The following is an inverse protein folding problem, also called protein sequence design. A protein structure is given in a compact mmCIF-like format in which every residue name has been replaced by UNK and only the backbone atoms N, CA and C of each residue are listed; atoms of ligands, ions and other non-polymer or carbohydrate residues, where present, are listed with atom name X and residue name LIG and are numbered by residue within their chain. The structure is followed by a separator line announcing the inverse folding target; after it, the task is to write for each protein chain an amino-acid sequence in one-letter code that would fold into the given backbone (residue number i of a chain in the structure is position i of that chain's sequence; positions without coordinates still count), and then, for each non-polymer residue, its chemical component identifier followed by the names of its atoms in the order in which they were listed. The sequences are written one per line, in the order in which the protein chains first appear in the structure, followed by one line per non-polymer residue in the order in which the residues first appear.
data_IF_707919428704
#
_entry.id   IF_707919428704
#
_cell.length_a   1.000
_cell.length_b   1.000
_cell.length_c   1.000
_cell.angle_alpha   90.00
_cell.angle_beta   90.00
_cell.angle_gamma   90.00
#
_symmetry.space_group_name_H-M   'P 1'
#
loop_
_entity.id
_entity.type
_entity.pdbx_description
1 polymer ?
#
# COMPACT_ATOMS: atom_id res chain seq x y z
N UNK A 1 33.97 57.41 -8.41
CA UNK A 1 33.92 55.83 -8.14
C UNK A 1 33.37 54.96 -7.30
N UNK A 2 32.53 55.35 -6.48
CA UNK A 2 31.19 54.65 -5.96
C UNK A 2 30.48 54.20 -6.48
N UNK A 3 29.90 54.89 -7.35
CA UNK A 3 28.89 54.46 -8.48
C UNK A 3 29.26 53.02 -9.43
N UNK A 4 30.47 53.32 -9.70
CA UNK A 4 31.30 52.23 -10.83
C UNK A 4 31.42 50.64 -9.51
N UNK A 5 31.43 50.86 -8.38
CA UNK A 5 32.17 49.94 -7.44
C UNK A 5 30.58 48.89 -6.87
N UNK A 6 29.69 50.58 -6.53
CA UNK A 6 28.44 49.52 -6.55
C UNK A 6 27.97 49.23 -8.32
N UNK A 7 27.81 49.21 -8.88
CA UNK A 7 27.54 48.51 -10.14
C UNK A 7 28.35 47.46 -10.32
N UNK A 8 29.44 47.54 -10.34
CA UNK A 8 30.13 46.07 -10.28
C UNK A 8 29.47 44.87 -9.24
N UNK A 9 29.57 45.37 -7.99
CA UNK A 9 29.13 44.46 -7.02
C UNK A 9 27.81 44.24 -7.04
N UNK A 10 26.77 44.69 -7.96
CA UNK A 10 25.73 43.93 -8.14
C UNK A 10 25.47 43.36 -9.43
N UNK A 11 26.27 43.56 -10.19
CA UNK A 11 26.34 42.94 -11.21
C UNK A 11 27.46 41.21 -10.54
N UNK A 12 27.73 41.21 -10.25
CA UNK A 12 28.35 40.21 -9.37
C UNK A 12 27.44 39.28 -8.46
N UNK A 13 26.57 40.36 -7.69
CA UNK A 13 25.56 39.15 -7.19
C UNK A 13 24.46 38.95 -7.79
N UNK A 14 24.59 39.55 -9.27
CA UNK A 14 23.27 39.11 -10.24
C UNK A 14 23.80 38.17 -10.79
N UNK A 15 25.15 37.49 -11.82
CA UNK A 15 26.36 36.79 -11.60
C UNK A 15 26.05 35.96 -11.13
N UNK A 16 26.18 35.59 -10.00
CA UNK A 16 26.26 35.02 -8.43
C UNK A 16 24.80 33.85 -8.62
N UNK A 17 23.62 34.82 -8.04
CA UNK A 17 22.35 34.56 -8.26
C UNK A 17 22.00 33.94 -9.61
N UNK A 18 22.25 34.46 -10.97
CA UNK A 18 22.48 33.36 -11.62
C UNK A 18 22.85 31.70 -11.90
N UNK A 19 24.41 32.28 -11.49
CA UNK A 19 25.02 30.54 -11.29
C UNK A 19 24.06 29.87 -10.18
N UNK A 20 23.48 30.22 -8.96
CA UNK A 20 23.19 29.42 -8.31
C UNK A 20 22.08 28.96 -8.84
N UNK A 21 20.70 29.69 -9.35
CA UNK A 21 19.77 29.45 -9.95
C UNK A 21 19.97 28.66 -11.10
N UNK A 22 20.84 28.58 -11.93
CA UNK A 22 21.32 27.63 -12.86
C UNK A 22 21.22 26.29 -12.23
N UNK A 23 22.42 26.28 -11.14
CA UNK A 23 22.47 24.81 -10.61
C UNK A 23 21.69 24.24 -10.35
N UNK A 24 20.33 25.04 -9.10
CA UNK A 24 19.25 24.33 -8.79
C UNK A 24 18.05 24.05 -9.52
N UNK A 25 18.34 24.88 -10.67
CA UNK A 25 16.91 24.67 -11.77
C UNK A 25 17.21 24.25 -13.14
N UNK A 26 18.10 24.02 -13.05
CA UNK A 26 18.77 22.81 -14.63
C UNK A 26 18.43 22.05 -14.46
N UNK A 27 17.65 21.14 -15.34
CA UNK A 27 17.85 19.48 -15.41
C UNK A 27 18.80 19.03 -14.87
N UNK A 28 18.59 18.17 -13.77
CA UNK A 28 20.02 17.42 -13.34
C UNK A 28 19.59 15.85 -12.91
N UNK A 29 18.15 15.31 -12.52
CA UNK A 29 18.39 14.26 -12.75
C UNK A 29 18.15 13.64 -14.05
N UNK A 30 18.81 12.32 -14.33
CA UNK A 30 18.63 11.02 -15.42
C UNK A 30 18.04 9.71 -14.93
N UNK A 31 16.92 9.63 -15.51
CA UNK A 31 15.90 8.38 -14.89
C UNK A 31 15.20 7.73 -16.15
N UNK A 32 15.46 8.29 -17.34
CA UNK A 32 14.53 7.29 -18.37
C UNK A 32 13.79 6.08 -18.43
N UNK A 33 14.01 4.98 -17.23
CA UNK A 33 13.31 3.85 -16.98
C UNK A 33 12.36 3.97 -16.25
N UNK A 34 12.17 5.43 -15.79
CA UNK A 34 11.08 5.38 -14.84
C UNK A 34 11.84 4.49 -13.84
N UNK A 35 12.61 4.48 -13.51
CA UNK A 35 12.99 3.77 -12.12
C UNK A 35 12.33 4.35 -10.87
N UNK A 36 12.77 3.87 -9.54
CA UNK A 36 12.51 4.03 -8.54
C UNK A 36 13.57 4.66 -7.58
N UNK A 37 13.27 5.33 -7.09
CA UNK A 37 14.37 5.41 -5.65
C UNK A 37 13.82 4.94 -4.41
N UNK A 38 14.97 4.73 -3.66
CA UNK A 38 14.44 4.23 -2.10
C UNK A 38 15.43 4.77 -1.41
N UNK A 39 14.83 5.30 0.15
CA UNK A 39 15.36 5.92 0.62
C UNK A 39 14.86 4.80 2.42
N UNK A 40 15.66 3.97 2.64
CA UNK A 40 15.53 3.52 4.09
C UNK A 40 15.46 4.02 5.13
N UNK A 41 14.91 3.48 6.12
CA UNK A 41 14.67 4.65 7.68
C UNK A 41 16.14 4.85 8.32
N UNK A 42 16.48 5.39 8.76
CA UNK A 42 17.77 6.36 9.06
C UNK A 42 18.82 6.43 8.22
N UNK A 43 18.73 6.73 7.10
CA UNK A 43 20.07 6.74 6.26
C UNK A 43 19.86 8.56 6.70
N UNK A 44 20.99 8.84 6.22
CA UNK A 44 21.71 10.16 6.22
C UNK A 44 21.59 10.76 4.70
N UNK A 45 21.89 12.32 4.88
CA UNK A 45 21.96 12.81 3.66
C UNK A 45 23.16 12.24 2.70
N UNK A 46 24.02 12.56 3.76
CA UNK A 46 25.45 11.64 2.95
C UNK A 46 25.28 10.71 1.98
N UNK A 47 24.56 9.47 2.64
CA UNK A 47 24.10 8.03 2.23
C UNK A 47 23.47 8.24 1.26
N UNK A 48 22.18 9.19 1.00
CA UNK A 48 21.43 9.36 0.81
C UNK A 48 22.16 9.85 -0.81
N UNK A 49 22.65 10.86 -0.66
CA UNK A 49 23.41 11.57 -1.91
C UNK A 49 24.18 10.39 -2.95
N UNK A 50 25.16 9.61 -2.44
CA UNK A 50 26.06 8.69 -2.77
C UNK A 50 25.06 7.73 -3.18
N UNK A 51 24.29 7.22 -3.19
CA UNK A 51 23.30 6.01 -3.46
C UNK A 51 22.59 6.92 -5.10
N UNK A 52 22.15 8.22 -4.66
CA UNK A 52 21.65 8.79 -5.97
C UNK A 52 22.73 8.84 -6.64
N UNK A 53 24.10 9.12 -6.84
CA UNK A 53 25.29 8.89 -7.62
C UNK A 53 25.45 8.07 -8.27
N UNK A 54 25.60 6.73 -7.21
CA UNK A 54 25.81 5.70 -7.46
C UNK A 54 24.91 5.06 -8.58
N UNK A 55 23.50 4.99 -8.18
CA UNK A 55 22.41 4.66 -9.35
C UNK A 55 22.12 5.23 -10.41
N UNK A 56 23.20 6.57 -10.56
CA UNK A 56 23.27 7.28 -11.69
C UNK A 56 21.97 8.17 -11.73
N UNK A 57 21.15 8.39 -10.88
CA UNK A 57 20.42 9.38 -11.27
C UNK A 57 20.81 10.98 -10.99
N UNK A 58 21.90 11.17 -10.44
CA UNK A 58 22.26 12.65 -10.49
C UNK A 58 23.94 12.31 -10.51
N UNK A 59 24.67 13.82 -11.58
CA UNK A 59 25.96 13.99 -11.28
C UNK A 59 26.60 14.19 -9.99
N UNK A 60 26.36 14.32 -9.05
CA UNK A 60 26.90 14.76 -7.83
C UNK A 60 26.89 16.59 -7.49
N UNK A 61 26.92 16.95 -8.61
CA UNK A 61 27.04 18.77 -8.72
C UNK A 61 25.45 18.93 -8.44
N UNK A 62 25.80 20.18 -7.63
CA UNK A 62 24.60 20.97 -7.07
C UNK A 62 24.09 20.54 -6.05
N UNK A 63 24.08 19.61 -5.51
CA UNK A 63 23.06 19.06 -4.62
C UNK A 63 23.22 19.32 -2.99
N UNK A 64 24.43 19.48 -2.84
CA UNK A 64 25.30 20.42 -1.38
C UNK A 64 24.73 21.56 -1.43
N UNK A 65 25.02 22.49 -2.35
CA UNK A 65 24.70 23.64 -2.42
C UNK A 65 23.16 24.11 -2.26
N UNK A 66 22.13 22.88 -2.89
CA UNK A 66 20.65 22.92 -2.67
C UNK A 66 20.21 22.25 -1.13
N UNK A 67 21.14 21.49 -0.92
CA UNK A 67 20.90 20.52 0.37
C UNK A 67 20.64 21.89 1.36
N UNK A 68 22.00 22.68 1.82
CA UNK A 68 22.19 23.66 2.34
C UNK A 68 21.16 24.82 2.34
N UNK A 69 21.03 25.60 1.14
CA UNK A 69 19.96 26.55 0.70
C UNK A 69 18.56 25.70 0.80
N UNK A 70 18.08 24.96 1.06
CA UNK A 70 17.10 24.55 1.19
C UNK A 70 17.13 24.16 2.69
N UNK A 71 17.44 24.24 3.75
CA UNK A 71 18.13 23.46 4.88
C UNK A 71 17.61 21.83 5.27
N UNK A 72 17.90 21.46 3.97
CA UNK A 72 17.76 19.66 4.12
C UNK A 72 18.11 19.12 4.84
N UNK A 73 17.45 19.13 5.93
CA UNK A 73 18.08 18.20 7.22
C UNK A 73 18.23 16.95 7.15
N UNK A 74 16.74 16.11 6.87
CA UNK A 74 16.45 15.08 7.03
C UNK A 74 15.44 14.89 5.87
N UNK A 75 16.08 13.75 5.12
CA UNK A 75 15.02 12.75 4.30
C UNK A 75 14.06 11.96 4.85
N UNK A 76 12.83 12.08 4.24
CA UNK A 76 11.43 10.89 4.45
C UNK A 76 12.11 9.48 3.96
N UNK A 77 11.91 8.78 4.73
CA UNK A 77 12.40 7.61 3.94
C UNK A 77 10.71 7.22 3.17
N UNK A 78 11.18 6.07 2.41
CA UNK A 78 9.92 5.75 1.35
C UNK A 78 10.78 5.53 -0.43
N UNK A 79 9.52 5.12 -1.05
CA UNK A 79 9.99 4.91 -2.27
C UNK A 79 9.67 6.17 -3.72
N UNK A 80 10.14 6.77 -3.99
CA UNK A 80 10.54 8.08 -4.92
C UNK A 80 10.10 7.86 -6.36
N UNK A 81 9.50 8.20 -7.04
CA UNK A 81 9.83 8.01 -8.53
C UNK A 81 10.35 9.22 -8.87
N UNK A 82 11.76 9.23 -9.70
CA UNK A 82 12.21 10.38 -9.87
C UNK A 82 12.03 10.44 -11.37
N UNK A 83 11.78 11.86 -12.40
CA UNK A 83 11.59 12.68 -12.90
C UNK A 83 12.58 12.46 -13.79
N UNK A 84 12.53 12.39 -14.96
CA UNK A 84 13.66 12.61 -15.76
C UNK A 84 13.50 13.89 -16.15
N UNK A 85 14.98 14.59 -16.04
CA UNK A 85 15.31 16.00 -16.03
C UNK A 85 14.63 16.60 -15.20
N UNK A 86 14.31 16.78 -14.36
CA UNK A 86 14.11 17.33 -13.04
C UNK A 86 15.46 17.98 -12.19
N UNK A 87 15.16 19.13 -11.69
CA UNK A 87 16.12 19.67 -10.95
C UNK A 87 16.51 19.20 -9.57
N UNK A 88 17.64 19.65 -9.32
CA UNK A 88 18.15 19.54 -7.72
C UNK A 88 17.10 19.93 -6.84
N UNK A 89 16.70 21.23 -6.99
CA UNK A 89 15.87 21.92 -5.90
C UNK A 89 14.33 20.97 -5.89
N UNK A 90 13.78 20.36 -7.09
CA UNK A 90 12.41 19.61 -7.18
C UNK A 90 12.94 18.22 -6.48
N UNK A 91 14.07 17.74 -6.50
CA UNK A 91 13.90 16.42 -6.23
C UNK A 91 14.34 16.99 -4.61
N UNK A 92 15.02 17.58 -4.15
CA UNK A 92 14.99 17.93 -2.76
C UNK A 92 13.92 18.42 -1.87
N UNK A 93 13.04 19.21 -2.58
CA UNK A 93 11.47 19.45 -2.10
C UNK A 93 10.70 17.94 -2.11
N UNK A 94 11.21 17.09 -3.09
CA UNK A 94 10.24 15.90 -3.01
C UNK A 94 11.00 15.00 -1.90
N UNK A 95 11.99 14.72 -2.02
CA UNK A 95 12.43 13.97 -0.97
C UNK A 95 12.14 14.68 1.17
N UNK A 96 12.06 15.94 0.77
CA UNK A 96 11.61 16.50 2.01
C UNK A 96 10.44 16.21 2.20
N UNK A 97 9.65 16.53 1.39
CA UNK A 97 7.70 16.59 1.52
C UNK A 97 7.54 15.00 2.10
N UNK A 98 8.47 13.90 1.36
CA UNK A 98 8.04 13.02 1.64
C UNK A 98 6.66 11.79 0.90
N UNK A 99 6.80 12.80 -0.01
CA UNK A 99 5.57 12.45 -1.33
C UNK A 99 5.63 11.01 -2.04
N UNK A 100 5.78 10.36 -1.65
CA UNK A 100 5.80 8.73 -2.11
C UNK A 100 5.14 8.15 -3.23
N UNK A 101 6.11 7.96 -4.00
CA UNK A 101 5.08 6.77 -5.06
C UNK A 101 4.88 5.67 -4.40
N UNK A 102 2.88 5.44 -3.66
CA UNK A 102 2.41 4.22 -3.28
C UNK A 102 2.96 2.90 -4.72
N UNK A 103 2.66 1.73 -3.87
CA UNK A 103 2.46 0.88 -4.40
C UNK A 103 1.47 0.68 -4.24
N UNK A 104 0.86 0.28 -5.71
CA UNK A 104 -0.79 -0.68 -5.44
C UNK A 104 -0.62 -2.46 -5.25
N UNK A 105 -1.39 -2.44 -5.10
CA UNK A 105 -1.55 -3.53 -4.55
C UNK A 105 -3.00 -4.01 -4.87
N UNK A 106 -3.13 -5.11 -6.14
CA UNK A 106 -4.88 -5.81 -6.04
C UNK A 106 -5.10 -6.66 -5.86
N UNK A 107 -5.99 -6.82 -4.56
CA UNK A 107 -6.71 -7.27 -4.25
C UNK A 107 -7.87 -8.55 -4.66
N UNK A 108 -7.65 -9.12 -5.65
CA UNK A 108 -8.98 -10.29 -6.15
C UNK A 108 -10.18 -10.98 -5.04
N UNK A 109 -9.85 -12.24 -5.24
CA UNK A 109 -10.53 -13.38 -4.60
C UNK A 109 -9.44 -14.00 -3.69
N UNK A 110 -9.26 -13.76 -2.97
CA UNK A 110 -7.98 -14.16 -1.63
C UNK A 110 -8.58 -15.34 -0.91
N UNK A 111 -8.45 -16.69 -1.19
CA UNK A 111 -9.14 -17.67 -0.71
C UNK A 111 -8.37 -18.20 0.75
N UNK A 112 -7.30 -18.22 1.17
CA UNK A 112 -6.19 -18.29 2.46
C UNK A 112 -5.45 -17.02 3.03
N UNK A 113 -5.45 -17.25 4.11
CA UNK A 113 -4.56 -15.69 4.43
C UNK A 113 -2.77 -15.82 3.91
N UNK A 114 -2.09 -16.97 3.58
CA UNK A 114 -1.01 -17.73 3.00
C UNK A 114 -1.02 -16.92 1.74
N UNK A 115 -2.21 -16.92 0.85
CA UNK A 115 -2.16 -16.46 -0.81
C UNK A 115 -2.54 -14.66 -0.43
N UNK A 116 -2.59 -14.34 0.28
CA UNK A 116 -2.88 -12.53 0.61
C UNK A 116 -1.64 -12.70 1.07
N UNK A 117 -1.19 -12.88 2.23
CA UNK A 117 0.34 -12.34 2.87
C UNK A 117 1.16 -12.56 1.60
N UNK A 118 1.31 -13.29 0.64
CA UNK A 118 2.42 -13.46 -0.54
C UNK A 118 2.39 -12.57 -1.38
N UNK A 119 0.99 -11.71 -1.55
CA UNK A 119 1.20 -10.51 -2.34
C UNK A 119 2.28 -8.56 -1.80
N UNK A 120 2.42 -9.42 -0.24
CA UNK A 120 3.18 -8.42 -0.13
C UNK A 120 4.56 -9.02 0.45
N UNK A 121 5.37 -9.60 -0.94
CA UNK A 121 6.88 -10.19 -0.76
C UNK A 121 7.42 -9.02 -0.85
N UNK A 122 8.58 -9.49 -2.06
CA UNK A 122 9.74 -8.48 -2.69
C UNK A 122 9.28 -6.64 -2.88
N UNK A 123 7.67 -6.42 -2.84
CA UNK A 123 7.66 -4.98 -3.22
C UNK A 123 7.21 -4.01 -2.16
N UNK A 124 7.67 -4.54 -1.00
CA UNK A 124 8.15 -3.51 0.01
C UNK A 124 9.23 -3.31 0.71
N UNK A 125 9.61 -2.50 1.11
CA UNK A 125 11.02 -2.69 2.43
C UNK A 125 10.89 -4.05 3.01
N UNK A 126 12.42 -4.23 3.08
CA UNK A 126 12.97 -5.38 3.97
C UNK A 126 12.74 -5.47 5.55
N UNK A 127 12.02 -4.60 5.93
CA UNK A 127 11.29 -4.84 7.21
C UNK A 127 9.62 -4.88 6.87
N UNK A 128 8.92 -5.12 6.08
CA UNK A 128 8.42 -6.33 5.48
C UNK A 128 7.69 -6.99 4.11
N UNK A 129 7.64 -8.35 5.13
CA UNK A 129 7.27 -9.09 3.87
C UNK A 129 6.35 -9.72 4.15
N UNK A 130 5.91 -11.13 3.29
CA UNK A 130 4.94 -11.91 3.44
C UNK A 130 4.99 -12.57 4.76
N UNK A 131 5.80 -12.82 5.10
CA UNK A 131 6.32 -13.25 6.83
C UNK A 131 5.65 -12.60 7.72
N UNK A 132 6.21 -11.20 7.73
CA UNK A 132 5.73 -10.51 8.79
C UNK A 132 4.36 -9.95 8.66
N UNK A 133 3.36 -10.07 7.34
CA UNK A 133 2.21 -9.85 7.05
C UNK A 133 1.43 -11.13 7.57
N UNK A 134 2.27 -12.34 7.18
CA UNK A 134 1.32 -13.63 8.38
C UNK A 134 0.86 -14.37 9.48
N UNK A 135 2.05 -13.76 9.55
CA UNK A 135 2.40 -13.32 11.38
C UNK A 135 1.34 -12.54 12.49
N UNK A 136 1.03 -11.25 11.46
CA UNK A 136 0.38 -10.22 11.85
C UNK A 136 -0.94 -10.45 11.74
N UNK A 137 -1.59 -11.43 10.83
CA UNK A 137 -2.60 -11.90 10.53
C UNK A 137 -3.36 -13.03 11.24
N UNK A 138 -2.00 -13.73 11.79
CA UNK A 138 -2.08 -14.72 12.72
C UNK A 138 -2.34 -14.57 14.36
N UNK A 139 -1.95 -13.32 14.75
CA UNK A 139 -1.34 -12.72 16.04
C UNK A 139 -3.01 -12.11 16.64
N UNK A 140 -3.80 -13.24 17.32
CA UNK A 140 -5.47 -12.22 17.89
C UNK A 140 -4.62 -11.26 18.58
N UNK A 141 -3.84 -10.52 19.49
CA UNK A 141 -3.87 -9.62 20.03
C UNK A 141 -3.68 -8.08 19.44
N UNK A 142 -2.68 -8.24 18.11
CA UNK A 142 -2.65 -7.53 16.88
C UNK A 142 -3.87 -7.21 16.32
N UNK A 143 -4.74 -7.98 16.13
CA UNK A 143 -6.05 -8.15 15.58
C UNK A 143 -6.91 -7.77 16.12
N UNK A 144 -7.10 -7.47 17.77
CA UNK A 144 -7.99 -7.14 18.93
C UNK A 144 -8.88 -5.86 18.36
N UNK A 145 -7.67 -4.53 18.36
CA UNK A 145 -8.62 -3.10 17.91
C UNK A 145 -9.05 -3.39 16.87
N UNK A 146 -9.56 -4.29 15.60
CA UNK A 146 -10.42 -4.62 14.25
C UNK A 146 -11.75 -5.36 14.98
N UNK A 147 -11.23 -6.08 15.95
CA UNK A 147 -12.62 -6.25 16.43
C UNK A 147 -12.44 -7.81 15.31
N UNK A 148 -11.79 -8.75 15.05
CA UNK A 148 -11.62 -10.03 14.51
C UNK A 148 -10.54 -10.29 14.87
N UNK A 149 -10.48 -11.71 14.88
CA UNK A 149 -9.44 -12.64 15.17
C UNK A 149 -8.68 -13.72 13.76
N UNK A 150 -7.98 -14.47 13.75
CA UNK A 150 -7.13 -14.84 13.40
C UNK A 150 -7.97 -16.03 12.29
N UNK A 151 -9.12 -16.18 12.06
CA UNK A 151 -10.54 -16.77 11.79
C UNK A 151 -11.08 -16.21 11.08
N UNK A 152 -11.27 -14.56 11.16
CA UNK A 152 -12.23 -13.96 10.99
C UNK A 152 -11.69 -12.66 9.88
N UNK A 153 -10.47 -12.38 9.79
CA UNK A 153 -9.23 -11.85 9.68
C UNK A 153 -9.84 -11.31 8.38
N UNK A 154 -9.89 -12.30 7.27
CA UNK A 154 -9.90 -12.20 6.25
C UNK A 154 -11.07 -11.61 5.43
N UNK A 155 -12.15 -11.60 6.29
CA UNK A 155 -13.30 -10.85 5.92
C UNK A 155 -13.50 -9.56 5.77
N UNK A 156 -12.73 -8.81 6.43
CA UNK A 156 -11.85 -7.74 6.42
C UNK A 156 -11.23 -6.61 5.03
N UNK A 157 -10.70 -8.14 4.42
CA UNK A 157 -10.26 -7.85 3.32
C UNK A 157 -11.00 -7.64 2.02
N UNK A 158 -10.98 -6.51 1.34
CA UNK A 158 -12.43 -6.47 0.47
C UNK A 158 -11.48 -6.23 -0.81
N UNK A 159 -12.27 -6.83 -1.99
CA UNK A 159 -11.57 -6.84 -3.61
C UNK A 159 -11.35 -5.59 -4.06
N UNK A 160 -10.36 -4.45 -3.43
CA UNK A 160 -10.26 -3.29 -4.36
C UNK A 160 -8.73 -3.33 -4.45
N UNK A 161 -8.79 -2.18 -5.36
CA UNK A 161 -6.62 -1.76 -5.48
C UNK A 161 -6.55 -0.98 -4.40
N UNK A 162 -5.47 -1.35 -3.72
CA UNK A 162 -5.20 -0.27 -2.23
C UNK A 162 -3.56 0.18 -2.58
N UNK A 163 -3.60 1.86 -2.31
CA UNK A 163 -2.25 2.75 -2.73
C UNK A 163 -1.57 2.30 -1.14
N UNK A 164 -0.47 1.68 -1.10
CA UNK A 164 0.04 1.41 0.01
C UNK A 164 1.56 1.89 -0.47
N UNK A 165 2.18 3.09 0.75
CA UNK A 165 3.62 3.37 0.97
C UNK A 165 4.31 2.25 0.98
N UNK A 166 5.57 2.31 0.50
CA UNK A 166 6.66 1.10 0.36
C UNK A 166 7.03 0.53 1.49
N UNK A 167 7.28 1.43 2.24
CA UNK A 167 7.44 1.23 3.65
C UNK A 167 6.88 1.34 5.18
N UNK A 168 5.41 0.72 4.75
CA UNK A 168 4.43 0.70 5.31
C UNK A 168 4.61 -0.75 6.32
N UNK A 169 3.50 -0.81 6.92
CA UNK A 169 3.75 -2.05 8.07
C UNK A 169 2.23 -2.55 7.64
N UNK A 170 2.60 -4.07 8.10
CA UNK A 170 1.38 -5.09 8.53
C UNK A 170 0.40 -3.88 8.60
N UNK A 171 0.06 -4.05 9.64
CA UNK A 171 -0.96 -2.74 11.06
C UNK A 171 -1.08 -1.36 9.94
N UNK A 172 -0.39 -1.08 9.35
CA UNK A 172 -1.16 0.46 8.79
C UNK A 172 -1.44 -0.04 7.72
N UNK A 173 -1.14 -1.00 7.50
CA UNK A 173 -1.69 -1.91 5.79
C UNK A 173 -3.22 -2.35 6.18
N UNK A 174 -3.23 -2.91 7.37
CA UNK A 174 -4.19 -3.50 7.56
C UNK A 174 -5.61 -2.85 7.91
N UNK A 175 -4.76 -1.71 8.50
CA UNK A 175 -5.84 -0.50 9.00
C UNK A 175 -6.93 0.24 7.80
N UNK A 176 -6.02 0.25 6.78
CA UNK A 176 -6.46 0.37 5.31
C UNK A 176 -7.56 -0.15 4.70
N UNK A 177 -7.63 -1.46 4.90
CA UNK A 177 -8.22 -2.82 4.65
C UNK A 177 -9.35 -2.46 5.73
N UNK A 178 -9.58 -2.44 6.82
CA UNK A 178 -10.39 -2.16 7.73
C UNK A 178 -11.62 -0.37 7.77
N UNK A 179 -10.22 0.19 7.50
CA UNK A 179 -11.36 1.51 7.11
C UNK A 179 -11.84 1.63 5.78
N UNK A 180 -11.85 0.56 5.10
CA UNK A 180 -12.24 -0.03 3.59
C UNK A 180 -13.88 -0.99 4.24
N UNK A 181 -13.53 -1.78 4.56
CA UNK A 181 -14.40 -2.61 5.66
C UNK A 181 -15.44 -1.63 6.10
N UNK A 182 -15.32 -0.66 7.06
CA UNK A 182 -15.99 0.39 7.85
C UNK A 182 -16.54 0.89 6.67
N UNK A 183 -16.03 1.53 5.84
CA UNK A 183 -16.85 2.28 5.18
C UNK A 183 -18.09 1.50 3.57
N UNK A 184 -17.74 0.01 3.46
CA UNK A 184 -18.51 -0.42 2.87
C UNK A 184 -19.64 -0.55 3.88
N UNK A 185 -19.52 -0.87 5.30
CA UNK A 185 -20.67 -1.06 5.91
C UNK A 185 -21.41 0.06 6.56
N UNK A 186 -22.27 0.53 5.22
CA UNK A 186 -23.30 1.32 5.76
C UNK A 186 -24.29 1.05 6.86
N UNK A 187 -25.24 1.80 7.10
CA UNK A 187 -26.13 2.02 8.34
C UNK A 187 -27.36 0.60 7.52
N UNK A 188 -27.74 1.24 6.11
CA UNK A 188 -28.66 0.33 5.27
C UNK A 188 -28.38 -0.92 5.35
N UNK A 189 -26.63 -1.15 4.77
CA UNK A 189 -26.22 -2.36 4.74
C UNK A 189 -25.95 -3.25 6.40
N UNK A 190 -26.05 -2.31 7.70
CA UNK A 190 -25.90 -3.28 8.78
C UNK A 190 -27.82 -3.35 9.23
N UNK A 191 -28.53 -2.56 9.09
CA UNK A 191 -30.04 -2.81 9.09
C UNK A 191 -30.20 -3.85 8.52
N UNK A 192 -30.00 -3.94 7.27
CA UNK A 192 -30.38 -5.49 6.37
C UNK A 192 -29.63 -6.51 7.31
N UNK A 193 -28.51 -6.92 7.90
CA UNK A 193 -28.04 -8.14 8.32
C UNK A 193 -28.46 -7.97 9.53
N UNK A 194 -28.87 -7.14 10.09
CA UNK A 194 -29.63 -7.21 11.70
C UNK A 194 -30.74 -8.46 11.70
N UNK A 195 -31.48 -7.63 10.27
CA UNK A 195 -32.94 -8.10 9.86
C UNK A 195 -33.16 -9.81 9.59
N UNK A 196 -31.70 -9.64 9.19
CA UNK A 196 -31.42 -11.32 9.09
C UNK A 196 -30.39 -12.22 10.46
N UNK A 197 -30.59 -11.52 11.20
CA UNK A 197 -30.13 -12.12 12.66
C UNK A 197 -28.51 -12.53 12.73
N UNK A 198 -27.96 -11.48 11.53
CA UNK A 198 -26.50 -11.65 10.81
C UNK A 198 -25.45 -10.68 11.29
N UNK A 199 -24.82 -11.09 12.08
CA UNK A 199 -23.74 -9.95 11.97
C UNK A 199 -22.98 -9.58 10.81
N UNK A 200 -21.93 -8.93 10.70
CA UNK A 200 -21.50 -7.86 9.43
C UNK A 200 -20.34 -9.30 8.88
N UNK A 201 -19.56 -10.01 10.18
CA UNK A 201 -18.48 -10.88 9.86
C UNK A 201 -19.62 -11.94 9.10
N UNK A 202 -20.54 -12.34 9.60
CA UNK A 202 -21.28 -13.39 9.48
C UNK A 202 -21.53 -13.45 7.50
N UNK A 203 -22.52 -12.40 7.39
CA UNK A 203 -22.94 -12.23 6.31
C UNK A 203 -21.26 -12.11 5.31
N UNK A 204 -20.19 -11.68 5.45
CA UNK A 204 -19.00 -11.71 4.59
C UNK A 204 -18.41 -12.96 4.30
N UNK A 205 -19.18 -14.00 5.83
CA UNK A 205 -18.63 -15.35 5.30
C UNK A 205 -19.54 -16.31 4.72
N UNK A 206 -20.60 -15.90 4.85
CA UNK A 206 -22.00 -16.33 4.25
C UNK A 206 -21.99 -16.00 2.23
N UNK A 207 -21.35 -15.01 2.16
CA UNK A 207 -20.74 -14.08 0.80
C UNK A 207 -20.09 -15.02 0.00
N UNK A 208 -18.79 -14.90 0.54
CA UNK A 208 -17.59 -16.29 0.05
C UNK A 208 -18.02 -17.48 0.36
N UNK A 209 -19.16 -18.06 1.24
CA UNK A 209 -19.35 -19.64 0.40
C UNK A 209 -20.39 -19.54 -0.95
N UNK A 210 -20.97 -18.34 -0.88
CA UNK A 210 -22.17 -18.43 -2.26
C UNK A 210 -21.72 -18.27 -3.56
N UNK A 211 -20.24 -17.14 -3.47
CA UNK A 211 -19.37 -16.74 -4.30
C UNK A 211 -18.35 -17.86 -4.89
N UNK A 212 -18.50 -18.92 -4.13
CA UNK A 212 -17.43 -20.44 -4.62
C UNK A 212 -18.49 -21.36 -5.25
N UNK A 213 -19.75 -21.48 -4.78
CA UNK A 213 -20.64 -22.24 -5.39
C UNK A 213 -20.87 -22.10 -6.61
N UNK A 214 -21.11 -20.98 -7.56
CA UNK A 214 -21.16 -20.40 -8.74
C UNK A 214 -20.44 -19.36 -9.24
N UNK A 215 -20.32 -19.68 -10.58
CA UNK A 215 -19.75 -18.37 -11.65
C UNK A 215 -21.12 -17.50 -11.55
N UNK A 216 -22.27 -18.28 -11.72
CA UNK A 216 -23.23 -17.49 -12.65
C UNK A 216 -23.84 -16.34 -11.75
N UNK A 217 -24.05 -15.29 -12.13
CA UNK A 217 -24.80 -14.78 -11.16
C UNK A 217 -26.43 -14.69 -10.75
N UNK A 218 -27.18 -15.00 -11.70
CA UNK A 218 -28.69 -15.35 -11.20
C UNK A 218 -28.86 -16.02 -10.07
N UNK A 219 -27.58 -17.48 -9.63
CA UNK A 219 -28.07 -18.24 -9.26
C UNK A 219 -27.45 -18.05 -7.82
N UNK A 220 -26.88 -17.15 -7.67
CA UNK A 220 -26.05 -16.83 -6.59
C UNK A 220 -27.33 -16.53 -5.45
N UNK A 221 -28.39 -15.79 -6.31
CA UNK A 221 -29.28 -15.10 -5.38
C UNK A 221 -30.07 -16.35 -4.35
N UNK A 222 -30.53 -17.24 -5.10
CA UNK A 222 -31.65 -18.59 -4.91
C UNK A 222 -30.26 -19.34 -3.62
N UNK A 223 -29.04 -19.82 -4.10
CA UNK A 223 -28.03 -20.41 -3.56
C UNK A 223 -28.44 -19.62 -1.56
N UNK A 224 -27.85 -18.24 -2.07
CA UNK A 224 -28.12 -17.25 -0.97
C UNK A 224 -29.19 -17.42 0.16
N UNK A 225 -30.53 -17.37 -0.59
CA UNK A 225 -31.33 -17.93 -0.01
C UNK A 225 -31.97 -18.97 0.69
N UNK A 226 -31.54 -20.30 -0.06
CA UNK A 226 -31.15 -21.42 0.40
C UNK A 226 -30.31 -21.50 1.90
N UNK A 227 -29.56 -20.66 1.74
CA UNK A 227 -28.36 -20.60 3.08
C UNK A 227 -28.92 -19.99 4.08
N UNK A 228 -29.37 -19.07 3.96
CA UNK A 228 -30.10 -18.26 4.78
C UNK A 228 -31.56 -18.98 5.64
N UNK A 229 -32.02 -19.56 4.72
CA UNK A 229 -33.57 -20.59 5.28
C UNK A 229 -32.93 -21.63 6.13
N UNK A 230 -31.29 -22.00 5.90
CA UNK A 230 -30.71 -23.28 6.81
C UNK A 230 -30.45 -22.47 7.86
N UNK A 231 -30.09 -21.47 7.86
CA UNK A 231 -29.24 -20.65 9.18
C UNK A 231 -30.51 -20.21 10.03
N UNK A 232 -31.73 -20.03 9.25
CA UNK A 232 -32.82 -19.49 10.13
C UNK A 232 -33.37 -20.67 11.21
N UNK A 233 -33.12 -22.40 10.28
CA UNK A 233 -33.82 -23.07 11.15
C UNK A 233 -32.49 -23.80 12.09
N UNK A 234 -30.98 -23.64 12.17
CA UNK A 234 -30.24 -24.41 12.66
C UNK A 234 -29.64 -25.49 12.20
N UNK A 235 -30.13 -25.68 10.45
CA UNK A 235 -29.31 -26.74 9.62
C UNK A 235 -28.33 -26.27 9.09
N UNK A 236 -27.24 -27.59 8.92
CA UNK A 236 -26.43 -27.47 8.23
C UNK A 236 -26.41 -26.96 6.82
N UNK A 237 -25.45 -25.89 6.60
CA UNK A 237 -24.88 -25.54 5.13
C UNK A 237 -24.36 -26.60 4.03
N UNK A 238 -24.27 -27.41 4.93
CA UNK A 238 -24.01 -28.37 3.94
C UNK A 238 -22.78 -28.44 2.48
N UNK A 239 -21.99 -27.01 2.14
CA UNK A 239 -21.43 -26.57 1.13
C UNK A 239 -19.94 -26.99 1.24
N UNK A 240 -20.31 -27.36 -0.46
CA UNK A 240 -19.03 -28.27 -1.08
C UNK A 240 -17.78 -27.02 -0.75
N UNK A 241 -17.81 -25.59 -0.98
CA UNK A 241 -16.58 -24.55 -0.69
C UNK A 241 -16.11 -24.72 0.62
N UNK A 242 -16.91 -24.79 1.81
CA UNK A 242 -16.30 -24.91 3.03
C UNK A 242 -15.02 -26.45 3.29
N UNK A 243 -15.76 -27.45 2.25
CA UNK A 243 -14.77 -28.72 2.50
C UNK A 243 -13.33 -27.98 1.66
N UNK A 244 -13.57 -27.97 0.54
CA UNK A 244 -12.72 -27.25 -0.11
C UNK A 244 -11.45 -26.31 0.64
N UNK A 245 -11.97 -25.28 1.25
CA UNK A 245 -11.47 -24.38 1.89
C UNK A 245 -10.50 -25.12 2.88
N UNK A 246 -11.40 -26.41 3.99
CA UNK A 246 -10.61 -26.58 5.03
C UNK A 246 -9.54 -27.77 4.79
N UNK A 247 -9.62 -28.21 3.68
CA UNK A 247 -8.47 -29.30 2.98
C UNK A 247 -7.37 -28.45 2.53
N UNK A 248 -8.04 -27.06 2.23
CA UNK A 248 -6.92 -26.27 1.56
C UNK A 248 -6.72 -26.67 -0.16
N UNK A 249 -7.52 -27.57 -0.63
CA UNK A 249 -7.87 -28.12 -2.06
C UNK A 249 -8.79 -27.64 -2.92
N UNK A 250 -7.79 -26.51 -3.67
CA UNK A 250 -9.03 -26.19 -4.70
C UNK A 250 -9.05 -26.30 -5.92
N UNK A 251 -8.82 -27.49 -6.19
CA UNK A 251 -8.53 -28.20 -6.99
C UNK A 251 -9.90 -29.37 -7.16
N UNK A 252 -9.93 -30.14 -6.40
CA UNK A 252 -10.99 -31.08 -5.97
C UNK A 252 -12.76 -30.44 -6.70
N UNK A 253 -13.08 -31.08 -7.74
CA UNK A 253 -13.91 -31.19 -8.11
C UNK A 253 -15.87 -31.06 -8.19
N UNK A 254 -15.00 -32.20 -7.52
CA UNK A 254 -16.64 -33.28 -6.30
C UNK A 254 -15.98 -33.59 -5.13
N UNK A 255 -17.03 -33.23 -4.30
CA UNK A 255 -16.46 -33.61 -2.69
C UNK A 255 -17.40 -35.21 -2.72
N UNK A 256 -17.03 -35.87 -2.88
CA UNK A 256 -18.05 -37.20 -2.16
C UNK A 256 -18.04 -37.96 -0.80
N UNK A 257 -19.21 -37.49 -0.05
CA UNK A 257 -19.35 -38.00 0.99
C UNK A 257 -18.87 -39.57 1.49
N UNK A 258 -17.75 -39.40 2.39
CA UNK A 258 -17.63 -40.92 2.87
C UNK A 258 -17.99 -40.69 4.29
#
# INVERSE_FOLDING_TARGET
MRKKIIFSLLLLLLAMGGFIGYKLFSPAVHNKDNAYFYIKEGQDIATIKENLVYQQFIGGSGFDLAARLLKFKKAKPGRYKLKDGMSIYKLIKLLRSGEQSPVKVTITKERTKEAFAGKFGKRFDVAFDSLAMISFLNNTDSLKKYGVDSNTVMAVVMPYTFEVNWNSTPDKIFKQFYTSFKKFWTTERTTKADSLHLTPLQVITLASIVEEETLKKSDKYNIASTYLNRIRIGMKLQADPTVKFALKDFSIKRVTGT
#
